data_IF_998772650491
#
_entry.id   IF_998772650491
#
_cell.length_a   1.000
_cell.length_b   1.000
_cell.length_c   1.000
_cell.angle_alpha   90.00
_cell.angle_beta   90.00
_cell.angle_gamma   90.00
#
_symmetry.space_group_name_H-M   'P 1'
#
loop_
_entity.id
_entity.type
_entity.pdbx_description
1 polymer ?
#
# COMPACT_ATOMS: atom_id res chain seq x y z
N UNK A 1 -7.11 20.28 -7.88
CA UNK A 1 -7.08 19.79 -6.65
C UNK A 1 -6.28 18.91 -6.54
N UNK A 2 -5.25 19.51 -5.28
CA UNK A 2 -4.47 18.63 -4.82
C UNK A 2 -5.01 17.37 -4.33
N UNK A 3 -4.15 16.42 -5.10
CA UNK A 3 -4.85 14.89 -4.75
C UNK A 3 -3.93 14.50 -2.61
N UNK A 4 -4.91 14.47 -1.94
CA UNK A 4 -4.59 14.41 -0.27
C UNK A 4 -3.31 13.17 -0.40
N UNK A 5 -1.88 13.38 0.75
CA UNK A 5 -1.07 12.04 0.66
C UNK A 5 -2.10 10.97 1.60
N UNK A 6 -1.70 9.65 0.83
CA UNK A 6 -2.19 8.20 1.58
C UNK A 6 -1.77 8.70 3.48
N UNK A 7 -2.96 8.13 3.81
CA UNK A 7 -2.93 7.74 5.14
C UNK A 7 -1.41 6.63 5.81
N UNK A 8 -0.65 6.27 6.48
CA UNK A 8 0.29 5.46 6.24
C UNK A 8 0.58 5.79 7.77
N UNK A 9 1.32 4.34 7.96
CA UNK A 9 2.51 4.16 9.38
C UNK A 9 3.89 4.32 8.58
N UNK A 10 4.28 5.38 9.82
CA UNK A 10 6.02 4.55 9.53
C UNK A 10 6.54 4.34 10.88
N UNK A 11 7.54 3.98 10.68
CA UNK A 11 8.41 3.05 11.67
C UNK A 11 10.35 2.88 11.16
N UNK A 12 10.63 3.61 11.77
CA UNK A 12 11.96 3.82 11.84
C UNK A 12 13.24 2.61 12.39
N UNK A 13 14.02 1.94 11.42
CA UNK A 13 14.73 0.63 12.45
C UNK A 13 15.65 1.16 13.18
N UNK A 14 16.32 2.91 13.00
CA UNK A 14 17.35 3.33 13.81
C UNK A 14 17.32 4.57 13.29
N UNK A 15 18.08 5.66 14.14
CA UNK A 15 17.90 7.32 13.95
C UNK A 15 18.87 7.47 12.33
N UNK A 16 18.27 8.62 11.75
CA UNK A 16 18.64 8.90 10.42
C UNK A 16 18.93 8.17 9.32
N UNK A 17 17.56 7.45 9.32
CA UNK A 17 17.04 6.25 8.03
C UNK A 17 18.01 6.27 6.57
N UNK A 18 18.60 6.14 5.89
CA UNK A 18 19.54 6.28 4.68
C UNK A 18 18.32 5.70 3.55
N UNK A 19 17.29 4.47 3.59
CA UNK A 19 16.69 3.70 2.91
C UNK A 19 15.40 3.98 3.48
N UNK A 20 14.54 3.73 2.25
CA UNK A 20 12.91 3.78 2.85
C UNK A 20 12.86 2.77 1.56
N UNK A 21 11.96 1.89 2.55
CA UNK A 21 10.77 0.92 1.87
C UNK A 21 9.27 0.81 2.26
N UNK A 22 8.34 1.31 1.43
CA UNK A 22 7.34 1.43 0.97
C UNK A 22 6.49 0.15 0.91
N UNK A 23 5.49 -0.13 1.46
CA UNK A 23 4.91 -1.63 1.65
C UNK A 23 3.67 -1.71 1.44
N UNK A 24 2.82 -1.89 0.42
CA UNK A 24 1.89 -1.89 0.18
C UNK A 24 0.98 -3.05 0.42
N UNK A 25 -0.38 -3.39 1.03
CA UNK A 25 -0.56 -4.37 1.96
C UNK A 25 -1.54 -5.11 0.64
N UNK A 26 -2.19 -6.27 0.54
CA UNK A 26 -3.15 -7.06 -0.32
C UNK A 26 -5.01 -6.02 -0.31
N UNK A 27 -5.83 -7.20 -0.70
CA UNK A 27 -6.86 -6.48 -0.78
C UNK A 27 -7.65 -6.74 0.45
N UNK A 28 -8.17 -5.93 1.09
CA UNK A 28 -9.03 -6.42 1.67
C UNK A 28 -8.40 -5.67 3.46
N UNK A 29 -6.92 -5.93 3.98
CA UNK A 29 -6.03 -5.67 4.95
C UNK A 29 -5.92 -4.12 4.95
N UNK A 30 -4.83 -3.82 5.50
CA UNK A 30 -4.87 -2.37 6.09
C UNK A 30 -3.27 -2.52 6.45
N UNK A 31 -2.17 -1.35 6.74
CA UNK A 31 -0.91 -1.23 6.52
C UNK A 31 -0.33 -1.75 8.35
N UNK A 32 -1.25 -2.37 9.25
CA UNK A 32 -0.87 -2.53 10.28
C UNK A 32 -0.38 -4.31 10.08
N UNK A 33 -0.88 -5.06 9.13
CA UNK A 33 -0.82 -6.53 8.66
C UNK A 33 1.03 -6.54 8.87
N UNK A 34 1.55 -5.36 8.54
CA UNK A 34 3.45 -5.73 8.08
C UNK A 34 4.13 -5.02 8.97
N UNK A 35 3.20 -4.54 10.25
CA UNK A 35 4.07 -3.89 11.38
C UNK A 35 5.11 -5.50 11.72
N UNK A 36 4.65 -6.44 12.21
CA UNK A 36 5.79 -7.64 12.94
C UNK A 36 6.65 -8.00 11.84
N UNK A 37 6.59 -7.93 10.44
CA UNK A 37 7.74 -8.28 9.69
C UNK A 37 8.47 -7.88 9.60
N UNK A 38 9.03 -6.76 10.06
CA UNK A 38 9.97 -5.52 10.03
C UNK A 38 11.41 -6.79 11.14
N UNK A 39 10.83 -6.98 12.17
CA UNK A 39 12.18 -8.33 13.18
C UNK A 39 12.43 -9.13 12.57
N UNK A 40 11.34 -9.69 11.69
CA UNK A 40 11.81 -10.68 10.85
C UNK A 40 12.62 -11.02 10.00
N UNK A 41 12.79 -9.27 9.37
CA UNK A 41 13.44 -9.12 7.83
C UNK A 41 15.60 -9.52 8.08
N UNK A 42 15.32 -9.52 9.52
CA UNK A 42 16.86 -9.07 10.16
C UNK A 42 17.87 -8.79 9.79
N UNK A 43 17.56 -7.55 9.52
CA UNK A 43 18.35 -6.13 9.12
C UNK A 43 19.53 -6.05 9.54
N UNK A 44 20.89 -6.34 9.29
CA UNK A 44 21.77 -5.88 9.71
C UNK A 44 21.63 -4.55 10.90
N UNK A 45 22.61 -4.77 12.06
CA UNK A 45 22.04 -4.13 13.48
C UNK A 45 22.63 -2.20 12.54
N UNK A 46 23.51 -2.18 11.60
CA UNK A 46 24.01 -0.76 11.13
C UNK A 46 23.34 -0.20 9.93
N UNK A 47 22.20 -0.96 9.83
CA UNK A 47 21.11 -0.18 8.69
C UNK A 47 19.98 -0.26 9.15
N UNK A 48 20.16 1.59 8.70
CA UNK A 48 18.85 2.03 9.47
C UNK A 48 17.96 2.34 8.25
N UNK A 49 16.53 1.84 8.16
CA UNK A 49 15.61 1.53 7.27
C UNK A 49 14.22 2.37 7.72
N UNK A 50 13.78 3.53 6.79
CA UNK A 50 12.36 3.69 7.27
C UNK A 50 11.26 2.81 6.45
N UNK A 51 10.33 2.44 7.11
CA UNK A 51 9.23 1.48 6.69
C UNK A 51 7.98 2.55 6.60
N UNK A 52 7.48 2.69 5.32
CA UNK A 52 6.00 3.13 5.17
C UNK A 52 5.06 2.39 4.72
N UNK A 53 3.73 2.09 5.83
CA UNK A 53 2.79 1.20 5.23
C UNK A 53 1.85 1.89 4.92
N UNK A 54 1.86 2.55 3.34
CA UNK A 54 0.16 3.21 3.55
C UNK A 54 -1.12 2.77 3.64
N UNK A 55 -2.02 3.03 3.67
CA UNK A 55 -4.12 2.70 3.93
C UNK A 55 -4.21 2.37 2.40
N UNK A 56 -5.13 1.65 1.69
CA UNK A 56 -5.56 1.60 0.62
C UNK A 56 -6.83 2.32 0.80
N UNK A 57 -7.39 2.96 -0.01
CA UNK A 57 -8.56 3.77 0.41
C UNK A 57 -10.00 2.77 0.43
N UNK A 58 -10.86 2.98 0.93
CA UNK A 58 -11.90 2.43 0.86
C UNK A 58 -12.75 2.70 -0.48
N UNK A 59 -13.22 1.22 -0.92
CA UNK A 59 -14.03 1.42 -2.24
C UNK A 59 -14.81 0.00 -2.56
N UNK A 60 -15.73 0.24 -3.97
CA UNK A 60 -16.74 -1.09 -4.13
C UNK A 60 -15.41 -1.71 -4.79
N UNK A 61 -15.56 -3.50 -4.34
CA UNK A 61 -14.71 -4.21 -5.16
C UNK A 61 -15.32 -5.68 -6.06
N UNK A 62 -15.75 -5.26 -7.03
CA UNK A 62 -16.49 -5.88 -8.15
C UNK A 62 -16.40 -7.33 -8.20
N UNK A 63 -14.84 -7.95 -7.68
CA UNK A 63 -14.84 -9.49 -7.72
C UNK A 63 -15.18 -9.86 -6.23
N UNK A 64 -15.65 -8.94 -5.20
CA UNK A 64 -15.78 -9.29 -4.07
C UNK A 64 -17.56 -8.44 -4.12
N UNK A 65 -18.24 -9.16 -5.08
CA UNK A 65 -20.22 -8.18 -4.94
C UNK A 65 -20.06 -6.46 -4.93
N UNK A 66 -18.88 -6.08 -4.88
CA UNK A 66 -19.36 -4.73 -4.39
C UNK A 66 -19.02 -4.36 -3.24
N UNK A 67 -18.45 -5.38 -2.17
CA UNK A 67 -18.44 -4.65 -0.82
C UNK A 67 -17.17 -3.99 -0.90
N UNK A 68 -17.68 -3.15 -0.13
CA UNK A 68 -16.42 -1.92 0.06
C UNK A 68 -15.38 -2.15 1.28
N UNK A 69 -14.33 -2.32 1.08
CA UNK A 69 -13.17 -2.54 1.65
C UNK A 69 -12.04 -1.65 1.07
N UNK A 70 -10.71 -1.96 1.56
CA UNK A 70 -9.45 -1.00 1.22
C UNK A 70 -9.14 -1.91 0.01
N UNK A 71 -9.14 -1.32 -1.17
CA UNK A 71 -8.12 -1.77 -2.03
C UNK A 71 -7.55 -0.59 -2.91
N UNK A 72 -6.69 -0.94 -3.92
CA UNK A 72 -5.52 0.08 -4.55
C UNK A 72 -6.85 0.11 -5.90
N UNK A 73 -7.37 -0.85 -6.23
CA UNK A 73 -8.09 -0.62 -7.73
C UNK A 73 -9.15 -1.58 -7.26
N UNK A 74 -10.20 -1.39 -8.01
CA UNK A 74 -11.41 -2.24 -8.55
C UNK A 74 -10.64 -3.58 -9.69
N UNK A 75 -11.37 -4.68 -9.20
CA UNK A 75 -10.49 -5.71 -9.57
C UNK A 75 -11.65 -6.95 -10.70
N UNK A 76 -12.42 -7.06 -11.67
CA UNK A 76 -13.67 -7.56 -11.87
C UNK A 76 -12.95 -8.85 -12.65
N UNK A 77 -13.99 -9.52 -12.88
CA UNK A 77 -13.86 -11.38 -13.32
C UNK A 77 -15.15 -11.35 -14.68
N UNK A 78 -14.52 -11.40 -15.66
CA UNK A 78 -15.10 -11.81 -17.18
C UNK A 78 -14.69 -13.15 -17.26
N UNK A 79 -15.97 -13.52 -18.43
CA UNK A 79 -15.60 -14.94 -18.76
C UNK A 79 -14.29 -14.97 -19.61
N UNK A 80 -13.33 -13.75 -20.35
CA UNK A 80 -12.21 -13.86 -20.36
C UNK A 80 -11.22 -13.89 -19.06
N UNK A 81 -11.66 -13.97 -18.31
CA UNK A 81 -10.57 -13.63 -17.26
C UNK A 81 -10.48 -12.64 -16.03
N UNK A 82 -9.14 -12.82 -15.05
CA UNK A 82 -9.38 -11.37 -14.37
C UNK A 82 -9.04 -9.69 -15.46
N UNK A 83 -10.38 -8.99 -14.99
CA UNK A 83 -10.21 -7.33 -15.96
C UNK A 83 -9.47 -6.84 -14.42
N UNK A 84 -8.77 -5.79 -14.71
CA UNK A 84 -8.11 -4.90 -13.52
C UNK A 84 -8.31 -3.28 -14.24
N UNK A 85 -8.95 -2.31 -13.17
CA UNK A 85 -9.27 -1.09 -13.36
C UNK A 85 -7.88 -0.47 -13.48
N UNK A 86 -7.39 -0.07 -15.14
CA UNK A 86 -6.80 0.71 -15.13
C UNK A 86 -6.95 2.40 -14.58
N UNK A 87 -7.74 2.73 -14.68
CA UNK A 87 -7.94 3.98 -13.65
C UNK A 87 -7.65 4.00 -12.41
N UNK A 88 -8.23 2.90 -12.21
CA UNK A 88 -7.84 3.04 -10.41
C UNK A 88 -6.47 2.99 -10.14
N UNK A 89 -5.51 1.54 -10.96
CA UNK A 89 -4.39 1.52 -10.81
C UNK A 89 -3.34 2.92 -11.28
N UNK A 90 -4.02 3.71 -12.11
CA UNK A 90 -3.10 5.49 -12.48
C UNK A 90 -3.43 6.31 -11.55
N UNK A 91 -4.81 5.80 -10.51
CA UNK A 91 -4.84 7.12 -9.20
C UNK A 91 -3.97 6.39 -7.99
N UNK A 92 -3.95 4.78 -7.80
CA UNK A 92 -3.18 4.47 -6.77
C UNK A 92 -1.50 5.19 -7.01
N UNK A 93 -1.16 5.19 -8.55
CA UNK A 93 0.46 5.22 -8.69
C UNK A 93 0.68 6.45 -8.39
N UNK A 94 -0.53 7.34 -8.84
CA UNK A 94 -0.18 8.57 -8.53
C UNK A 94 -0.26 9.10 -6.69
N UNK A 95 -1.35 8.58 -6.40
CA UNK A 95 -1.64 8.77 -4.51
C UNK A 95 0.29 8.27 -4.06
N UNK A 96 0.69 6.96 -4.50
CA UNK A 96 1.89 6.28 -3.82
C UNK A 96 3.34 6.94 -4.14
N UNK A 97 3.22 7.63 -5.21
CA UNK A 97 4.01 8.34 -5.69
C UNK A 97 4.33 9.67 -5.18
N UNK A 98 3.39 10.19 -3.84
CA UNK A 98 3.59 11.58 -3.55
C UNK A 98 4.34 10.74 -2.20
N UNK A 99 4.63 9.81 -1.64
CA UNK A 99 4.88 8.94 -0.83
C UNK A 99 6.26 9.07 -0.77
N UNK A 100 7.22 9.10 -2.08
CA UNK A 100 8.06 9.50 -2.28
C UNK A 100 8.76 10.61 -2.60
N UNK A 101 8.50 11.39 -3.06
CA UNK A 101 8.46 12.82 -3.45
C UNK A 101 8.47 13.87 -2.27
#
# INVERSE_FOLDING_TARGET
MKIPLLAHLTMETGPDPQYCIIWLHGLGADGHDFEPIIPQLQLPPDLAVRFIFPHAPARPVTLNGGYIMPAWYDIRVSDLGIEQDHKGIEESTRAISMLIE
#
